data_IF_825429073723
#
_entry.id   IF_825429073723
#
_cell.length_a   1.000
_cell.length_b   1.000
_cell.length_c   1.000
_cell.angle_alpha   90.00
_cell.angle_beta   90.00
_cell.angle_gamma   90.00
#
_symmetry.space_group_name_H-M   'P 1'
#
loop_
_entity.id
_entity.type
_entity.pdbx_description
1 polymer ?
#
# COMPACT_ATOMS: atom_id res chain seq x y z
N UNK A 1 -17.62 8.49 -8.27
CA UNK A 1 -17.36 8.47 -9.75
C UNK A 1 -16.78 7.04 -10.25
N UNK A 2 -17.83 6.02 -10.71
CA UNK A 2 -17.09 4.94 -11.30
C UNK A 2 -16.47 4.60 -12.54
N UNK A 3 -15.15 4.50 -12.43
CA UNK A 3 -14.98 4.51 -13.49
C UNK A 3 -13.96 2.89 -14.15
N UNK A 4 -14.03 3.05 -15.18
CA UNK A 4 -14.17 1.42 -15.72
C UNK A 4 -12.50 1.05 -15.57
N UNK A 5 -11.40 1.83 -15.59
CA UNK A 5 -10.37 1.89 -14.90
C UNK A 5 -9.35 2.58 -13.92
N UNK A 6 -10.55 2.59 -13.09
CA UNK A 6 -10.53 2.81 -11.89
C UNK A 6 -8.89 2.69 -11.20
N UNK A 7 -8.75 1.46 -10.84
CA UNK A 7 -7.57 1.21 -10.60
C UNK A 7 -6.31 1.65 -10.84
N UNK A 8 -6.21 1.15 -11.84
CA UNK A 8 -4.98 1.61 -12.89
C UNK A 8 -4.73 3.09 -12.77
N UNK A 9 -5.88 3.82 -12.87
CA UNK A 9 -5.77 5.49 -12.63
C UNK A 9 -5.19 6.04 -11.48
N UNK A 10 -5.62 5.31 -10.39
CA UNK A 10 -5.16 5.24 -8.92
C UNK A 10 -3.94 4.94 -9.09
N UNK A 11 -3.10 3.43 -9.58
CA UNK A 11 -1.58 3.45 -9.68
C UNK A 11 -0.52 4.21 -10.18
N UNK A 12 -1.58 5.17 -11.20
CA UNK A 12 -0.58 5.79 -11.74
C UNK A 12 -0.31 7.14 -11.44
N UNK A 13 -1.26 7.52 -10.78
CA UNK A 13 -1.55 8.71 -9.71
C UNK A 13 -0.37 8.48 -8.77
N UNK A 14 -0.61 7.27 -8.05
CA UNK A 14 0.30 6.98 -6.84
C UNK A 14 1.77 7.37 -7.58
N UNK A 15 2.23 6.48 -8.59
CA UNK A 15 3.61 6.64 -9.03
C UNK A 15 4.02 7.93 -8.75
N UNK A 16 3.50 9.25 -9.09
CA UNK A 16 3.87 10.62 -9.19
C UNK A 16 4.68 10.59 -7.76
N UNK A 17 4.03 10.23 -6.61
CA UNK A 17 4.50 10.46 -5.52
C UNK A 17 6.21 10.35 -5.60
N UNK A 18 6.90 9.30 -6.27
CA UNK A 18 7.92 9.13 -6.61
C UNK A 18 8.64 10.26 -7.29
N UNK A 19 8.11 10.66 -8.23
CA UNK A 19 9.04 12.18 -8.38
C UNK A 19 8.78 13.11 -7.75
N UNK A 20 7.64 13.22 -6.97
CA UNK A 20 7.82 14.71 -6.00
C UNK A 20 9.06 14.13 -4.77
N UNK A 21 9.33 13.12 -4.17
CA UNK A 21 10.77 12.98 -3.60
C UNK A 21 12.10 13.06 -4.05
N UNK A 22 11.97 13.29 -5.33
CA UNK A 22 13.28 12.95 -6.14
C UNK A 22 13.67 14.77 -6.63
N UNK A 23 12.61 15.22 -6.75
CA UNK A 23 12.16 16.96 -7.10
C UNK A 23 12.85 16.98 -6.03
N UNK A 24 12.05 16.92 -4.91
CA UNK A 24 12.42 17.67 -3.05
C UNK A 24 13.88 17.24 -3.23
N UNK A 25 14.60 16.08 -3.26
CA UNK A 25 16.06 15.93 -3.05
C UNK A 25 16.93 16.63 -3.93
N UNK A 26 16.36 16.74 -5.13
CA UNK A 26 17.12 17.50 -5.99
C UNK A 26 17.01 19.32 -5.72
N UNK A 27 16.04 19.47 -5.67
CA UNK A 27 15.79 21.16 -5.17
C UNK A 27 16.57 21.68 -3.91
N UNK A 28 17.08 20.82 -2.92
CA UNK A 28 17.50 21.23 -1.89
C UNK A 28 18.98 21.26 -2.04
N UNK A 29 19.93 21.14 -3.25
CA UNK A 29 21.19 21.59 -3.40
C UNK A 29 22.24 20.91 -2.40
N UNK A 30 22.07 19.87 -1.87
CA UNK A 30 22.37 19.45 -0.58
C UNK A 30 22.60 17.88 -1.38
N UNK A 31 24.05 17.20 -1.14
CA UNK A 31 24.63 15.75 -1.48
C UNK A 31 23.83 14.94 -0.60
N UNK A 32 23.67 14.70 0.92
CA UNK A 32 23.54 14.13 1.52
C UNK A 32 21.27 13.85 1.29
N UNK A 33 20.89 15.11 0.92
CA UNK A 33 19.12 14.67 0.34
C UNK A 33 19.29 14.04 -0.87
N UNK A 34 19.89 14.65 -2.06
CA UNK A 34 20.05 14.06 -2.66
C UNK A 34 20.46 12.57 -3.01
N UNK A 35 21.55 12.02 -2.38
CA UNK A 35 21.32 10.59 -2.05
C UNK A 35 20.10 9.60 -1.71
N UNK A 36 19.98 10.60 -0.38
CA UNK A 36 18.50 9.88 0.14
C UNK A 36 17.05 9.96 -0.79
N UNK A 37 17.20 10.89 -1.43
CA UNK A 37 15.82 10.92 -2.61
C UNK A 37 16.33 9.52 -4.17
N UNK A 38 17.80 9.36 -4.36
CA UNK A 38 18.01 8.26 -4.95
C UNK A 38 17.45 7.19 -4.11
N UNK A 39 18.19 7.12 -2.82
CA UNK A 39 17.88 5.53 -2.34
C UNK A 39 16.35 5.44 -2.44
N UNK A 40 15.57 6.17 -1.67
CA UNK A 40 14.16 6.43 -1.86
C UNK A 40 13.59 6.25 -3.60
N UNK A 41 13.32 6.81 -4.07
CA UNK A 41 13.35 6.31 -5.71
C UNK A 41 13.50 5.19 -6.10
N UNK A 42 14.47 4.49 -5.75
CA UNK A 42 15.35 3.26 -6.57
C UNK A 42 14.71 2.16 -5.63
N UNK A 43 14.04 2.34 -4.32
CA UNK A 43 13.61 1.46 -3.56
C UNK A 43 11.74 1.60 -3.98
N UNK A 44 10.86 2.20 -3.88
CA UNK A 44 9.67 2.91 -4.72
C UNK A 44 9.47 2.08 -5.96
N UNK A 45 10.67 2.53 -6.78
CA UNK A 45 10.22 1.75 -8.52
C UNK A 45 10.34 0.32 -8.45
N UNK A 46 11.26 -0.06 -7.80
CA UNK A 46 11.24 -1.27 -7.24
C UNK A 46 9.77 -2.14 -6.65
N UNK A 47 9.15 -1.24 -5.53
CA UNK A 47 7.82 -2.13 -5.44
C UNK A 47 6.61 -1.77 -6.27
N UNK A 48 7.03 -0.73 -6.44
CA UNK A 48 5.87 -0.30 -7.44
C UNK A 48 5.29 -1.47 -8.35
N UNK A 49 6.45 -2.33 -9.11
CA UNK A 49 6.19 -3.31 -9.92
C UNK A 49 5.68 -4.53 -9.23
N UNK A 50 6.21 -5.03 -7.80
CA UNK A 50 5.37 -6.33 -7.25
C UNK A 50 3.75 -5.58 -6.98
N UNK A 51 3.63 -4.31 -6.63
CA UNK A 51 1.99 -3.63 -6.11
C UNK A 51 1.38 -3.81 -7.41
N UNK A 52 2.02 -3.51 -8.57
CA UNK A 52 1.25 -3.43 -9.87
C UNK A 52 0.49 -5.17 -10.29
N UNK A 53 2.21 -5.91 -10.22
CA UNK A 53 1.59 -7.63 -9.96
C UNK A 53 0.46 -7.90 -9.62
N UNK A 54 0.49 -7.59 -8.18
CA UNK A 54 -0.44 -8.32 -7.39
C UNK A 54 -1.54 -7.64 -7.84
N UNK A 55 -2.29 -6.38 -7.57
CA UNK A 55 -3.06 -5.61 -8.14
C UNK A 55 -3.44 -6.41 -9.62
N UNK A 56 -3.03 -6.53 -11.20
CA UNK A 56 -3.20 -7.24 -11.84
C UNK A 56 -3.76 -8.47 -11.54
N UNK A 57 -2.92 -9.60 -11.07
CA UNK A 57 -3.47 -10.76 -10.37
C UNK A 57 -5.40 -10.48 -9.56
N UNK A 58 -5.39 -9.77 -9.43
CA UNK A 58 -6.83 -9.10 -8.39
C UNK A 58 -7.72 -8.73 -9.88
N UNK A 59 -7.68 -8.40 -10.65
CA UNK A 59 -8.04 -7.85 -12.07
C UNK A 59 -8.48 -8.96 -12.27
N UNK A 60 -7.82 -9.95 -13.00
CA UNK A 60 -7.56 -11.02 -13.32
C UNK A 60 -8.50 -12.05 -12.83
N UNK A 61 -8.68 -11.90 -11.75
CA UNK A 61 -9.47 -12.91 -10.54
C UNK A 61 -10.95 -12.59 -10.61
N UNK A 62 -10.89 -10.94 -10.75
CA UNK A 62 -12.63 -10.29 -10.68
C UNK A 62 -13.10 -9.90 -12.17
N UNK A 63 -12.11 -10.26 -13.09
CA UNK A 63 -12.49 -10.01 -14.45
C UNK A 63 -13.15 -8.31 -14.77
N UNK A 64 -12.74 -7.69 -13.75
CA UNK A 64 -13.12 -6.10 -14.01
C UNK A 64 -12.10 -5.07 -13.60
N UNK A 65 -11.60 -3.98 -13.91
CA UNK A 65 -10.76 -2.98 -13.11
C UNK A 65 -11.57 -1.65 -12.74
N UNK A 66 -12.90 -1.98 -12.83
CA UNK A 66 -13.19 -1.29 -11.64
C UNK A 66 -13.48 -1.35 -10.14
N UNK A 67 -13.54 -0.43 -9.45
CA UNK A 67 -13.13 -0.66 -8.44
C UNK A 67 -14.83 -1.10 -7.84
N UNK A 68 -15.39 -0.90 -7.95
CA UNK A 68 -17.01 -0.90 -7.99
C UNK A 68 -17.28 -2.71 -7.93
N UNK A 69 -16.77 -2.81 -9.42
CA UNK A 69 -17.03 -4.27 -9.72
C UNK A 69 -15.82 -5.41 -9.17
N UNK A 70 -15.00 -4.66 -9.07
CA UNK A 70 -14.22 -5.74 -7.96
C UNK A 70 -14.51 -5.78 -6.44
N UNK A 71 -15.30 -5.32 -5.75
CA UNK A 71 -16.25 -5.03 -4.54
C UNK A 71 -17.41 -6.20 -4.69
N UNK A 72 -17.90 -5.91 -5.72
CA UNK A 72 -19.38 -6.62 -6.78
C UNK A 72 -18.53 -8.30 -6.51
N UNK A 73 -17.57 -8.35 -7.24
CA UNK A 73 -17.33 -9.61 -7.54
C UNK A 73 -17.30 -10.48 -6.23
N UNK A 74 -16.74 -10.02 -4.86
CA UNK A 74 -16.46 -10.59 -3.85
C UNK A 74 -17.86 -10.67 -2.93
N UNK A 75 -18.89 -10.84 -3.42
CA UNK A 75 -20.48 -10.96 -2.30
C UNK A 75 -20.53 -12.31 -2.33
N UNK A 76 -19.52 -13.43 -3.50
CA UNK A 76 -20.01 -15.16 -2.33
C UNK A 76 -18.53 -15.12 -1.89
N UNK A 77 -17.51 -14.23 -1.22
CA UNK A 77 -16.82 -14.25 -0.54
C UNK A 77 -15.11 -13.55 -0.98
N UNK A 78 -14.51 -13.23 -0.24
CA UNK A 78 -13.57 -12.38 -0.46
C UNK A 78 -12.57 -12.97 -1.57
N UNK A 79 -11.84 -11.51 -2.29
CA UNK A 79 -10.33 -12.34 -2.96
C UNK A 79 -9.75 -12.76 -2.15
N UNK A 80 -9.26 -12.85 -0.86
CA UNK A 80 -7.98 -13.56 0.05
C UNK A 80 -8.25 -14.74 -0.20
N UNK A 81 -9.40 -15.39 -0.19
CA UNK A 81 -9.85 -16.91 -0.36
C UNK A 81 -10.28 -17.41 -1.76
N UNK A 82 -10.71 -16.51 -2.31
CA UNK A 82 -11.05 -17.25 -3.49
C UNK A 82 -10.29 -18.08 -4.85
N UNK A 83 -8.58 -17.25 -4.52
CA UNK A 83 -7.69 -17.74 -5.12
C UNK A 83 -6.99 -18.78 -4.90
N UNK A 84 -7.27 -19.59 -3.53
CA UNK A 84 -6.50 -20.35 -2.94
C UNK A 84 -5.75 -19.60 -2.18
N UNK A 85 -4.29 -20.45 -2.11
CA UNK A 85 -2.87 -19.82 -2.00
C UNK A 85 -2.28 -18.95 -2.40
N UNK A 86 -2.46 -18.63 -4.26
CA UNK A 86 -1.85 -17.67 -4.91
C UNK A 86 -2.78 -16.34 -4.50
N UNK A 87 -3.98 -16.35 -4.17
CA UNK A 87 -4.58 -15.37 -3.16
C UNK A 87 -4.15 -14.66 -2.05
N UNK A 88 -4.47 -15.27 -1.20
CA UNK A 88 -3.44 -15.29 -0.08
C UNK A 88 -1.98 -14.95 -0.10
N UNK A 89 -1.18 -15.18 -1.02
CA UNK A 89 0.10 -14.91 -1.15
C UNK A 89 -0.07 -13.19 -2.25
N UNK A 90 -0.68 -13.14 -2.74
CA UNK A 90 -0.76 -11.73 -3.56
C UNK A 90 -1.09 -10.77 -2.28
N UNK A 91 -2.10 -11.21 -1.43
CA UNK A 91 -2.57 -10.17 -0.33
C UNK A 91 -1.45 -9.65 0.50
N UNK A 92 0.08 -10.87 0.87
CA UNK A 92 0.94 -10.80 1.69
C UNK A 92 1.82 -9.59 0.54
N UNK A 93 2.20 -10.20 -0.26
CA UNK A 93 3.14 -9.14 -0.97
C UNK A 93 2.79 -7.89 -1.65
N UNK A 94 0.94 -8.22 -1.34
CA UNK A 94 0.44 -6.61 -1.37
C UNK A 94 1.34 -5.74 -0.47
N UNK A 95 0.64 -6.23 1.11
CA UNK A 95 1.08 -5.93 2.32
C UNK A 95 2.27 -5.55 2.54
N UNK A 96 3.11 -6.27 2.12
CA UNK A 96 4.67 -6.10 1.96
C UNK A 96 5.08 -4.31 1.21
N UNK A 97 4.80 -4.78 -0.10
CA UNK A 97 4.81 -3.30 -1.22
C UNK A 97 3.98 -2.56 -0.91
N UNK A 98 3.43 -2.44 -0.12
CA UNK A 98 2.48 -1.02 0.05
C UNK A 98 3.41 -0.36 1.15
N UNK A 99 3.65 -1.36 2.20
CA UNK A 99 4.34 -1.07 3.53
C UNK A 99 5.26 0.17 2.76
N UNK A 100 6.44 -0.56 1.94
CA UNK A 100 7.06 -0.03 0.94
C UNK A 100 7.22 1.30 0.39
N UNK A 101 6.43 1.47 -0.48
CA UNK A 101 5.73 2.36 -1.16
C UNK A 101 4.77 3.36 -0.07
N UNK A 102 4.75 3.15 1.34
CA UNK A 102 4.52 4.29 2.52
C UNK A 102 5.75 4.19 3.03
N UNK A 103 7.05 4.19 2.43
CA UNK A 103 8.19 4.60 3.06
C UNK A 103 8.30 4.02 5.07
N UNK A 104 7.43 2.91 5.22
CA UNK A 104 7.64 2.50 6.51
C UNK A 104 8.69 1.99 7.29
N UNK A 105 9.10 1.91 7.99
CA UNK A 105 9.79 0.10 8.97
C UNK A 105 9.07 -0.77 8.60
N UNK A 106 9.48 -1.70 7.96
CA UNK A 106 11.15 -1.87 8.37
C UNK A 106 11.76 -1.28 6.44
N UNK A 107 11.17 -0.81 5.68
CA UNK A 107 11.99 -0.07 4.55
C UNK A 107 11.84 1.24 4.46
N UNK A 108 12.24 2.22 5.67
CA UNK A 108 12.22 3.16 5.95
C UNK A 108 13.74 3.80 5.72
N UNK A 109 14.11 3.76 4.47
CA UNK A 109 15.38 3.76 3.87
C UNK A 109 15.70 5.68 3.36
N UNK A 110 14.67 6.55 3.40
CA UNK A 110 14.52 7.66 2.97
C UNK A 110 15.05 8.52 4.03
N UNK A 111 14.58 8.06 4.98
CA UNK A 111 14.74 9.14 6.77
C UNK A 111 16.23 8.94 7.37
N UNK A 112 17.10 7.70 6.91
CA UNK A 112 17.94 7.07 6.98
C UNK A 112 18.75 8.11 8.51
N UNK A 113 18.24 8.32 9.31
CA UNK A 113 18.61 9.06 10.17
C UNK A 113 20.24 8.67 11.07
N UNK A 114 20.63 7.59 10.53
CA UNK A 114 21.93 7.38 11.77
C UNK A 114 22.79 7.36 10.02
N UNK A 115 22.51 7.45 8.68
CA UNK A 115 23.54 7.44 7.71
C UNK A 115 23.39 8.68 6.75
N UNK A 116 22.12 9.54 6.92
CA UNK A 116 21.89 10.86 5.89
C UNK A 116 21.25 12.10 6.72
N UNK A 117 21.66 12.23 8.19
CA UNK A 117 21.02 12.88 8.90
C UNK A 117 19.50 12.71 9.07
N UNK A 118 18.82 13.60 7.68
CA UNK A 118 17.42 13.26 8.03
C UNK A 118 16.84 12.52 6.40
N UNK A 119 17.80 12.50 5.41
CA UNK A 119 17.42 11.98 4.41
C UNK A 119 16.85 13.05 3.17
N UNK A 120 15.95 12.71 2.52
CA UNK A 120 15.52 13.88 1.37
C UNK A 120 15.13 15.34 2.17
N UNK A 121 14.44 14.88 3.41
CA UNK A 121 13.99 16.25 4.23
C UNK A 121 14.58 16.85 5.04
N UNK A 122 16.32 16.79 5.30
CA UNK A 122 17.06 17.51 6.21
C UNK A 122 17.24 18.92 5.33
N UNK A 123 16.82 19.69 4.89
CA UNK A 123 16.66 21.42 4.10
C UNK A 123 15.31 22.01 4.79
N UNK A 124 14.59 20.56 4.78
CA UNK A 124 12.88 21.20 4.78
C UNK A 124 12.80 21.59 6.69
N UNK A 125 12.08 22.69 6.73
CA UNK A 125 11.42 23.54 8.17
C UNK A 125 10.34 23.67 8.19
N UNK A 126 9.35 23.29 9.42
CA UNK A 126 7.69 24.21 9.60
C UNK A 126 7.06 23.52 8.78
N UNK A 127 6.30 23.95 8.58
CA UNK A 127 5.11 23.88 7.18
C UNK A 127 5.72 22.90 6.16
N UNK A 128 6.57 23.12 5.54
CA UNK A 128 7.42 22.28 4.52
C UNK A 128 7.09 20.87 4.94
N UNK A 129 8.20 20.58 5.47
CA UNK A 129 8.43 19.51 6.83
C UNK A 129 6.66 18.65 7.01
N UNK A 130 5.69 19.50 7.65
CA UNK A 130 4.53 18.37 7.40
C UNK A 130 4.03 18.03 6.26
N UNK A 131 4.43 18.86 5.33
CA UNK A 131 3.40 18.09 4.32
C UNK A 131 3.83 16.93 4.21
N UNK A 132 5.46 16.85 3.90
CA UNK A 132 5.98 15.26 3.57
C UNK A 132 5.42 14.51 4.85
N UNK A 133 5.02 14.83 5.71
CA UNK A 133 4.55 13.90 7.29
C UNK A 133 3.31 13.44 6.84
N UNK A 134 2.33 14.57 6.42
CA UNK A 134 1.03 14.56 5.87
C UNK A 134 1.51 13.72 4.64
N UNK A 135 1.95 13.47 3.70
CA UNK A 135 1.84 12.67 2.57
C UNK A 135 2.01 11.30 3.15
N UNK A 136 2.81 11.09 3.94
CA UNK A 136 3.18 9.86 4.03
C UNK A 136 1.87 8.95 4.65
N UNK A 137 1.32 10.02 5.65
CA UNK A 137 0.25 9.03 6.82
C UNK A 137 -1.23 8.89 5.53
N UNK A 138 -1.21 10.03 4.80
CA UNK A 138 -2.24 9.72 3.86
C UNK A 138 -2.06 8.27 2.65
N UNK A 139 -1.06 8.25 2.20
CA UNK A 139 -0.27 6.96 1.67
C UNK A 139 -0.74 6.04 2.34
N UNK A 140 -0.24 6.06 3.52
CA UNK A 140 -0.56 4.88 4.39
C UNK A 140 -1.86 4.30 4.55
N UNK A 141 -3.11 5.37 4.59
CA UNK A 141 -4.06 5.39 4.75
C UNK A 141 -4.70 4.74 3.32
N UNK A 142 -4.25 5.14 2.06
CA UNK A 142 -5.07 4.96 0.57
C UNK A 142 -4.32 3.50 0.49
N UNK A 143 -3.09 3.05 0.90
CA UNK A 143 -2.79 1.78 0.47
C UNK A 143 -3.35 1.05 0.75
N UNK A 144 -4.20 1.53 2.69
CA UNK A 144 -4.62 0.38 3.55
C UNK A 144 -5.94 -0.08 2.59
N UNK A 145 -6.78 1.36 2.79
CA UNK A 145 -8.05 1.23 1.97
C UNK A 145 -8.05 0.14 0.61
N UNK A 146 -7.07 0.33 -0.70
CA UNK A 146 -7.11 -0.55 -1.31
C UNK A 146 -6.97 -1.72 -1.34
N UNK A 147 -6.01 -1.86 -0.07
CA UNK A 147 -6.03 -3.49 0.24
C UNK A 147 -7.26 -3.92 0.79
N UNK A 148 -8.06 -3.34 1.52
CA UNK A 148 -9.63 -3.74 2.20
C UNK A 148 -10.50 -3.79 0.47
N UNK A 149 -10.66 -2.70 -0.03
CA UNK A 149 -11.48 -3.09 -0.90
C UNK A 149 -11.25 -4.23 -2.14
N UNK A 150 -9.62 -4.37 -2.92
CA UNK A 150 -9.05 -5.63 -3.41
C UNK A 150 -8.92 -6.93 -3.02
N UNK A 151 -8.78 -6.83 -1.67
CA UNK A 151 -8.80 -8.09 -0.84
C UNK A 151 -9.88 -8.84 0.24
N UNK A 152 -10.60 -7.61 0.93
CA UNK A 152 -11.21 -7.94 2.04
C UNK A 152 -12.66 -8.00 1.82
N UNK A 153 -13.20 -7.09 0.48
CA UNK A 153 -14.43 -6.55 -0.31
C UNK A 153 -14.95 -5.78 0.33
N UNK A 154 -14.00 -4.83 0.17
CA UNK A 154 -14.34 -3.45 0.70
C UNK A 154 -15.82 -2.59 1.49
N UNK A 155 -16.14 -2.28 1.16
CA UNK A 155 -17.73 -1.79 2.07
C UNK A 155 -19.03 -3.24 2.12
N UNK A 156 -18.52 -4.04 1.46
CA UNK A 156 -19.12 -5.61 1.52
C UNK A 156 -19.27 -6.14 2.96
N UNK A 157 -20.43 -6.62 3.90
CA UNK A 157 -20.28 -7.47 4.97
C UNK A 157 -19.65 -8.75 4.75
N UNK A 158 -18.53 -9.15 5.53
CA UNK A 158 -18.78 -10.39 5.55
C UNK A 158 -19.74 -11.68 5.98
N UNK A 159 -19.99 -11.97 5.01
CA UNK A 159 -21.36 -13.27 4.63
C UNK A 159 -20.39 -15.01 5.14
N UNK A 160 -21.14 -15.49 5.91
CA UNK A 160 -20.78 -16.84 5.46
C UNK A 160 -21.99 -18.27 5.13
N UNK A 161 -21.52 -18.79 3.64
CA UNK A 161 -22.29 -19.46 4.19
C UNK A 161 -22.95 -20.69 5.17
N UNK A 162 -24.51 -20.66 5.01
CA UNK A 162 -24.92 -21.81 5.90
C UNK A 162 -25.59 -20.92 7.86
N UNK A 163 -25.27 -19.46 7.20
CA UNK A 163 -25.63 -19.06 9.13
C UNK A 163 -26.34 -17.65 8.71
N UNK A 164 -27.37 -18.08 8.23
CA UNK A 164 -28.17 -16.55 7.52
C UNK A 164 -29.11 -16.04 9.20
N UNK A 165 -28.83 -16.08 10.06
CA UNK A 165 -28.99 -15.31 11.63
C UNK A 165 -27.88 -14.36 11.75
N UNK A 166 -26.46 -15.01 11.20
CA UNK A 166 -25.47 -13.88 11.41
C UNK A 166 -25.12 -13.02 10.25
N UNK A 167 -25.37 -13.39 9.10
CA UNK A 167 -25.48 -12.85 7.35
C UNK A 167 -26.80 -11.69 8.00
N UNK A 168 -27.53 -11.68 8.49
CA UNK A 168 -28.95 -10.51 8.46
C UNK A 168 -28.38 -9.72 10.08
N UNK A 169 -27.55 -10.12 11.04
CA UNK A 169 -27.03 -9.15 11.91
C UNK A 169 -25.94 -8.41 11.34
N UNK A 170 -25.12 -8.18 9.97
CA UNK A 170 -24.11 -8.60 9.75
C UNK A 170 -24.19 -7.19 8.71
N UNK A 171 -25.48 -7.37 7.71
CA UNK A 171 -26.30 -6.86 6.78
C UNK A 171 -27.16 -5.23 7.50
N UNK A 172 -27.02 -5.02 8.99
CA UNK A 172 -27.57 -4.15 9.47
C UNK A 172 -26.60 -2.88 9.62
N UNK A 173 -25.28 -3.16 9.79
CA UNK A 173 -24.21 -2.52 9.58
C UNK A 173 -23.91 -1.53 8.31
N UNK A 174 -24.12 -0.64 8.68
CA UNK A 174 -23.88 0.41 7.58
C UNK A 174 -22.57 -0.03 6.64
N UNK A 175 -22.53 0.03 5.56
CA UNK A 175 -21.52 -0.63 4.18
C UNK A 175 -20.07 0.49 4.83
N UNK A 176 -20.30 1.78 5.21
CA UNK A 176 -19.07 2.47 5.29
C UNK A 176 -17.94 2.17 6.77
N UNK A 177 -18.83 1.83 7.37
CA UNK A 177 -18.63 1.06 9.44
C UNK A 177 -17.50 0.11 8.77
N UNK A 178 -18.21 -1.25 7.96
CA UNK A 178 -16.96 -2.10 7.36
C UNK A 178 -16.02 -1.47 6.90
N UNK A 179 -15.84 -0.57 5.49
CA UNK A 179 -15.21 0.28 4.77
C UNK A 179 -13.90 1.01 6.07
N UNK A 180 -14.16 1.42 6.87
CA UNK A 180 -13.41 1.80 7.39
C UNK A 180 -12.97 0.90 9.06
N UNK A 181 -13.81 0.12 9.03
CA UNK A 181 -12.99 -1.17 9.84
C UNK A 181 -12.01 -1.48 9.38
N UNK A 182 -12.24 -1.97 8.14
CA UNK A 182 -11.30 -2.75 7.23
C UNK A 182 -9.91 -1.81 7.18
N UNK A 183 -10.16 -1.29 6.78
CA UNK A 183 -9.07 -0.19 6.41
C UNK A 183 -7.94 -0.17 7.45
N UNK A 184 -8.86 0.14 8.78
CA UNK A 184 -8.32 0.69 9.82
C UNK A 184 -7.78 -0.68 10.28
N UNK A 185 -8.38 -1.59 10.52
CA UNK A 185 -7.42 -2.99 10.59
C UNK A 185 -6.07 -2.90 9.89
N UNK A 186 -6.08 -3.07 8.61
CA UNK A 186 -5.11 -2.97 7.61
C UNK A 186 -4.48 -2.31 8.26
N UNK A 187 -4.14 -0.88 8.60
CA UNK A 187 -3.69 0.46 9.27
C UNK A 187 -2.81 -0.28 10.43
N UNK A 188 -3.40 -0.61 11.52
CA UNK A 188 -3.08 -1.25 12.96
C UNK A 188 -2.39 -2.41 12.09
N UNK A 189 -2.54 -3.31 11.26
CA UNK A 189 -1.16 -4.68 10.93
C UNK A 189 -0.36 -3.89 10.18
N UNK A 190 0.07 -3.19 9.28
CA UNK A 190 1.10 -2.26 9.13
C UNK A 190 1.70 -1.69 9.95
N UNK A 191 0.84 -1.06 10.83
CA UNK A 191 1.63 -0.34 12.17
C UNK A 191 2.56 -1.25 13.49
N UNK A 192 1.81 -2.51 13.17
CA UNK A 192 2.21 -3.64 13.86
C UNK A 192 3.55 -4.04 13.33
N UNK A 193 3.65 -4.70 11.76
CA UNK A 193 5.02 -4.89 11.22
C UNK A 193 6.06 -3.89 11.37
N UNK A 194 5.84 -2.37 11.46
CA UNK A 194 6.98 -1.61 11.69
C UNK A 194 7.52 -1.48 13.35
N UNK A 195 6.77 -1.84 14.05
CA UNK A 195 7.26 -2.21 15.61
C UNK A 195 7.71 -3.23 15.83
N UNK A 196 7.64 -4.40 14.98
CA UNK A 196 8.28 -5.89 15.03
C UNK A 196 9.57 -5.71 14.36
N UNK A 197 9.55 -5.20 13.45
CA UNK A 197 11.20 -5.90 11.85
C UNK A 197 11.89 -4.62 12.80
N UNK A 198 13.34 -5.32 12.82
CA UNK A 198 14.45 -4.08 12.36
C UNK A 198 14.26 -3.56 10.74
N UNK A 199 15.30 -2.39 10.77
CA UNK A 199 15.47 -1.92 9.74
C UNK A 199 15.95 -2.80 9.06
N UNK A 200 15.99 -2.63 7.15
CA UNK A 200 16.54 -3.40 6.30
C UNK A 200 17.55 -2.29 5.91
N UNK A 201 19.17 -2.91 5.24
CA UNK A 201 19.82 -2.40 4.48
C UNK A 201 19.28 -2.25 2.78
N UNK A 202 19.72 -1.32 2.57
CA UNK A 202 18.78 -0.82 1.09
C UNK A 202 19.55 -2.31 0.07
N UNK A 203 20.93 -2.75 -0.03
CA UNK A 203 20.94 -3.93 -0.63
C UNK A 203 19.61 -5.21 -0.30
N UNK A 204 19.80 -5.58 1.39
CA UNK A 204 19.08 -6.15 1.49
C UNK A 204 17.61 -6.00 1.09
N UNK A 205 17.02 -4.78 1.25
CA UNK A 205 15.62 -4.36 0.30
C UNK A 205 15.35 -4.71 -0.73
N UNK A 206 16.31 -3.87 -1.68
CA UNK A 206 16.70 -4.23 -3.11
C UNK A 206 16.51 -6.22 -3.78
N UNK A 207 17.16 -6.81 -3.02
CA UNK A 207 17.90 -7.74 -3.44
C UNK A 207 16.57 -8.90 -2.69
N UNK A 208 15.76 -8.76 -1.27
CA UNK A 208 14.41 -9.11 -1.13
C UNK A 208 13.30 -9.24 -2.44
N UNK A 209 13.40 -7.55 -2.93
CA UNK A 209 12.10 -7.48 -3.91
C UNK A 209 12.33 -8.13 -5.30
N UNK A 210 13.36 -8.04 -5.94
CA UNK A 210 14.10 -9.17 -7.19
C UNK A 210 14.12 -10.24 -7.07
N UNK A 211 14.80 -11.11 -5.35
CA UNK A 211 14.74 -12.43 -5.87
C UNK A 211 13.74 -13.44 -4.92
N UNK A 212 12.59 -12.37 -4.62
CA UNK A 212 11.95 -13.50 -3.65
C UNK A 212 10.93 -11.92 -3.39
N UNK A 213 10.08 -11.26 -3.90
CA UNK A 213 8.87 -10.94 -4.29
C UNK A 213 8.36 -10.89 -5.94
N UNK A 214 9.41 -10.28 -6.66
CA UNK A 214 9.11 -10.48 -7.72
C UNK A 214 8.49 -11.89 -8.56
N UNK A 215 8.88 -13.20 -8.09
CA UNK A 215 9.29 -13.97 -8.78
C UNK A 215 8.04 -14.96 -8.67
#
# INVERSE_FOLDING_TARGET
LDMNIGILFVLAVSSMGILGILLAGWSSDNKYTMIGAMRSGAMLVSYELSLSITVLAVIVLSGTASVSGIVESQANGWNIFKGHIVSFLAFIIYLIAGNAEANRGPFDLAEAEQELIAGYHTEYSGLHFGFFYLAEYMNLFITAGFASTLFLGGWMPLHISGLDAFNQVMNYIPGVVWALGKTFFVVWLLMWVRWTFPRLRIDQVLMFEWKYLMP
#
